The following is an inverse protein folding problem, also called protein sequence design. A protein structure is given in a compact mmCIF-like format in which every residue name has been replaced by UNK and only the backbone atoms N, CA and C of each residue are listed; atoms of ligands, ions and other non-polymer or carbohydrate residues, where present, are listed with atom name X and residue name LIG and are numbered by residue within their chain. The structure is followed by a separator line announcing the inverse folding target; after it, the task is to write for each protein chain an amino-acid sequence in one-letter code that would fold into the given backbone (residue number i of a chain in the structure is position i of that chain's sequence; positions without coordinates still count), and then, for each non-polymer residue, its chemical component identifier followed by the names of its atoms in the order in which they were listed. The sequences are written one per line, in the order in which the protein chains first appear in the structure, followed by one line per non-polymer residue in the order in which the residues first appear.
data_IF_475906141319
#
_entry.id   IF_475906141319
#
_cell.length_a   1.000
_cell.length_b   1.000
_cell.length_c   1.000
_cell.angle_alpha   90.00
_cell.angle_beta   90.00
_cell.angle_gamma   90.00
#
_symmetry.space_group_name_H-M   'P 1'
#
loop_
_entity.id
_entity.type
_entity.pdbx_description
1 polymer ?
#
# COMPACT_ATOMS: atom_id res chain seq x y z
N UNK A 1 61.78 -15.30 -11.44
CA UNK A 1 60.95 -14.44 -10.08
C UNK A 1 59.82 -14.06 -10.42
N UNK A 2 58.81 -14.21 -9.76
CA UNK A 2 57.37 -14.99 -9.74
C UNK A 2 56.41 -13.64 -10.13
N UNK A 3 55.50 -13.92 -10.63
CA UNK A 3 53.77 -13.30 -10.28
C UNK A 3 53.47 -12.77 -8.74
N UNK A 4 53.34 -10.75 -8.41
CA UNK A 4 52.61 -10.67 -7.37
C UNK A 4 51.25 -11.02 -7.30
N UNK A 5 51.23 -12.19 -6.21
CA UNK A 5 49.68 -12.16 -5.49
C UNK A 5 49.05 -11.13 -5.30
N UNK A 6 48.04 -10.43 -6.09
CA UNK A 6 47.47 -9.43 -5.27
C UNK A 6 46.15 -10.22 -4.68
N UNK A 7 45.75 -10.33 -3.59
CA UNK A 7 44.49 -10.86 -2.51
C UNK A 7 43.71 -9.22 -3.01
N UNK A 8 42.92 -9.66 -3.55
CA UNK A 8 41.47 -8.46 -3.42
C UNK A 8 40.55 -9.20 -2.31
N UNK A 9 40.26 -8.60 -0.84
CA UNK A 9 39.55 -9.11 -0.42
C UNK A 9 38.27 -8.02 -0.03
N UNK A 10 36.98 -8.61 -0.41
CA UNK A 10 35.74 -8.01 -0.61
C UNK A 10 35.36 -8.52 0.62
N UNK A 11 35.12 -7.61 1.70
CA UNK A 11 34.38 -7.77 2.90
C UNK A 11 33.64 -6.96 2.98
N UNK A 12 32.18 -6.73 2.11
CA UNK A 12 31.59 -6.13 2.37
C UNK A 12 30.18 -6.35 3.36
N UNK A 13 30.38 -5.90 4.68
CA UNK A 13 29.01 -6.40 5.51
C UNK A 13 27.69 -5.43 4.22
N UNK A 14 27.10 -6.36 3.77
CA UNK A 14 25.34 -6.20 3.62
C UNK A 14 24.74 -5.65 4.80
N UNK A 15 24.01 -4.49 5.02
CA UNK A 15 23.13 -4.47 6.16
C UNK A 15 22.01 -5.32 5.82
N UNK A 16 21.31 -6.34 6.75
CA UNK A 16 20.43 -6.94 6.49
C UNK A 16 19.51 -5.68 6.78
N UNK A 17 18.60 -5.16 5.30
CA UNK A 17 17.51 -3.89 5.33
C UNK A 17 15.68 -4.35 5.76
N UNK A 18 15.71 -6.26 5.55
CA UNK A 18 14.46 -6.41 5.49
C UNK A 18 14.35 -6.67 7.01
N UNK A 19 15.14 -7.14 7.84
CA UNK A 19 14.45 -7.02 9.29
C UNK A 19 14.35 -5.28 9.63
N UNK A 20 15.50 -4.32 9.13
CA UNK A 20 14.89 -3.11 10.21
C UNK A 20 13.62 -2.66 9.71
N UNK A 21 13.01 -2.40 8.01
CA UNK A 21 11.89 -2.02 7.81
C UNK A 21 10.70 -2.53 8.82
N UNK A 22 10.54 -3.97 8.70
CA UNK A 22 9.74 -5.20 8.81
C UNK A 22 9.43 -4.91 10.64
N UNK A 23 10.81 -3.97 11.14
CA UNK A 23 10.23 -4.36 12.81
C UNK A 23 10.09 -2.74 13.30
N UNK A 24 10.44 -1.78 12.32
CA UNK A 24 9.66 -0.31 12.27
C UNK A 24 8.13 -0.07 11.99
N UNK A 25 7.70 -0.76 11.13
CA UNK A 25 6.26 -1.13 10.62
C UNK A 25 5.60 -1.75 11.21
N UNK A 26 6.12 -3.01 11.94
CA UNK A 26 5.10 -3.87 13.03
C UNK A 26 4.98 -2.80 14.27
N UNK A 27 6.20 -2.13 14.69
CA UNK A 27 5.60 -1.04 15.63
C UNK A 27 4.98 -0.02 15.46
N UNK A 28 4.92 0.80 14.35
CA UNK A 28 3.93 1.45 14.13
C UNK A 28 2.43 1.34 13.76
N UNK A 29 1.95 -0.17 13.20
CA UNK A 29 1.11 -0.55 13.41
C UNK A 29 0.48 -0.97 14.86
N UNK A 30 1.52 -1.28 15.65
CA UNK A 30 1.14 -1.81 17.53
C UNK A 30 1.20 -0.47 18.03
N UNK A 31 1.81 0.72 17.76
CA UNK A 31 1.86 2.11 18.30
C UNK A 31 0.24 2.69 17.57
N UNK A 32 -0.24 2.35 16.56
CA UNK A 32 -1.59 2.90 16.03
C UNK A 32 -2.58 2.12 17.06
N UNK A 33 -2.67 0.97 17.10
CA UNK A 33 -3.26 0.02 17.79
C UNK A 33 -3.73 0.13 18.96
N UNK A 34 -2.47 0.52 19.55
CA UNK A 34 -2.71 1.05 21.07
C UNK A 34 -3.17 2.49 21.49
N UNK A 35 -2.95 3.33 20.36
CA UNK A 35 -4.12 4.46 20.42
C UNK A 35 -5.17 4.75 20.31
N UNK A 36 -5.85 3.35 19.34
CA UNK A 36 -7.31 3.22 19.62
C UNK A 36 -8.03 2.68 20.85
N UNK A 37 -7.15 2.41 21.80
CA UNK A 37 -8.05 1.20 23.07
C UNK A 37 -8.22 2.88 24.32
N UNK A 38 -8.19 4.13 24.24
CA UNK A 38 -8.60 4.65 25.17
C UNK A 38 -9.75 5.31 25.11
N UNK A 39 -10.72 5.80 26.09
CA UNK A 39 -11.72 6.83 25.84
C UNK A 39 -11.25 7.25 26.81
N UNK A 40 -11.09 9.08 27.15
CA UNK A 40 -10.93 10.06 28.35
C UNK A 40 -9.71 9.91 28.64
N UNK A 41 -8.86 10.95 28.39
CA UNK A 41 -7.72 11.14 28.45
C UNK A 41 -6.71 12.53 28.40
N UNK A 42 -6.84 13.84 28.84
CA UNK A 42 -6.23 15.07 27.98
C UNK A 42 -4.74 14.89 27.16
N UNK A 43 -3.79 15.29 25.96
CA UNK A 43 -3.13 15.11 25.60
C UNK A 43 -1.91 15.68 26.57
N UNK A 44 -0.61 15.17 27.09
CA UNK A 44 0.54 15.74 27.24
C UNK A 44 1.05 15.40 26.21
N UNK A 45 1.73 16.87 26.35
CA UNK A 45 3.03 17.09 24.94
C UNK A 45 4.32 16.02 25.89
N UNK A 46 4.82 14.87 24.58
CA UNK A 46 5.86 14.51 25.04
C UNK A 46 7.43 14.68 24.05
N UNK A 47 8.12 15.73 24.55
CA UNK A 47 8.97 16.18 24.25
C UNK A 47 10.22 14.70 24.35
N UNK A 48 11.03 14.47 23.29
CA UNK A 48 11.90 13.39 23.53
C UNK A 48 13.33 13.83 22.63
N UNK A 49 14.46 13.94 23.29
CA UNK A 49 15.54 14.04 22.32
C UNK A 49 16.20 12.92 22.30
N UNK A 50 16.88 13.14 21.01
CA UNK A 50 17.46 12.49 19.90
C UNK A 50 18.30 10.70 20.38
N UNK A 51 18.31 10.15 19.16
CA UNK A 51 18.90 8.46 19.22
C UNK A 51 19.76 8.69 19.31
N UNK A 52 20.87 7.41 19.65
CA UNK A 52 22.22 7.32 19.38
C UNK A 52 21.77 5.47 19.36
N UNK A 53 22.66 5.23 18.00
CA UNK A 53 22.82 3.72 18.27
C UNK A 53 23.60 2.53 18.56
N UNK A 54 23.27 1.78 19.70
CA UNK A 54 24.44 0.63 19.32
C UNK A 54 24.15 -0.45 18.82
N UNK A 55 24.97 -1.10 18.15
CA UNK A 55 24.92 -2.39 17.86
C UNK A 55 24.73 -3.79 18.28
N UNK A 56 24.63 -4.74 17.76
CA UNK A 56 24.30 -6.34 18.42
C UNK A 56 23.32 -7.21 18.01
N UNK A 57 23.80 -8.36 17.15
CA UNK A 57 22.91 -9.55 16.44
C UNK A 57 22.81 -10.45 17.68
N UNK A 58 21.68 -10.67 17.60
CA UNK A 58 21.80 -12.33 18.52
C UNK A 58 20.40 -12.87 17.69
N UNK A 59 20.51 -14.07 17.43
CA UNK A 59 19.78 -15.08 17.03
C UNK A 59 18.64 -15.44 17.97
N UNK A 60 17.04 -15.44 17.44
CA UNK A 60 16.11 -16.30 18.54
C UNK A 60 15.12 -16.68 17.55
N UNK A 61 14.99 -17.88 17.91
CA UNK A 61 14.18 -19.08 17.21
C UNK A 61 13.64 -18.64 18.62
N UNK A 62 11.44 -19.01 17.80
CA UNK A 62 10.86 -19.05 18.99
C UNK A 62 10.29 -18.23 20.15
N UNK A 63 9.03 -17.17 19.41
CA UNK A 63 8.50 -16.46 20.61
C UNK A 63 7.27 -15.77 20.15
N UNK A 64 5.99 -16.67 20.13
CA UNK A 64 5.14 -15.67 19.15
C UNK A 64 4.18 -14.37 20.00
N UNK A 65 5.55 -13.84 20.81
CA UNK A 65 5.15 -12.55 20.90
C UNK A 65 5.91 -11.26 20.87
N UNK A 66 5.88 -10.37 20.89
CA UNK A 66 6.76 -9.15 20.27
C UNK A 66 6.55 -8.38 21.63
N UNK A 67 8.06 -8.54 22.61
CA UNK A 67 7.72 -8.22 23.74
C UNK A 67 8.72 -6.61 23.91
N UNK A 68 8.26 -5.70 24.04
CA UNK A 68 8.15 -3.99 23.49
C UNK A 68 8.54 -3.81 25.29
N UNK A 69 10.66 -4.01 25.46
CA UNK A 69 11.03 -3.75 26.42
C UNK A 69 11.61 -2.11 26.64
N UNK A 70 10.24 -1.40 27.26
CA UNK A 70 11.12 0.03 28.04
C UNK A 70 11.47 -0.19 29.50
N UNK A 71 12.35 0.51 29.87
CA UNK A 71 13.06 -0.03 31.44
C UNK A 71 12.17 0.29 32.66
N UNK A 72 10.93 1.13 32.44
CA UNK A 72 10.25 0.62 33.09
C UNK A 72 8.68 -0.40 33.31
N UNK A 73 8.80 -0.71 31.94
CA UNK A 73 7.30 -1.60 31.63
C UNK A 73 7.45 -2.89 30.60
N UNK A 74 6.84 -4.12 31.28
CA UNK A 74 6.96 -5.27 30.60
C UNK A 74 5.46 -4.85 29.83
N UNK A 75 5.32 -4.30 28.33
CA UNK A 75 4.22 -4.17 27.39
C UNK A 75 4.02 -5.59 26.87
N UNK A 76 3.40 -6.78 27.59
CA UNK A 76 2.36 -7.52 26.52
C UNK A 76 1.73 -6.80 25.48
N UNK A 77 2.89 -7.24 23.84
CA UNK A 77 2.02 -6.63 22.87
C UNK A 77 0.94 -7.59 22.29
N UNK A 78 -0.80 -7.74 21.98
CA UNK A 78 -1.29 -8.12 21.54
C UNK A 78 -1.27 -7.96 20.52
N UNK A 79 -1.44 -9.19 18.85
CA UNK A 79 -1.29 -9.10 18.02
C UNK A 79 -2.52 -8.78 17.83
N UNK A 80 -3.03 -7.55 16.33
CA UNK A 80 -4.03 -7.27 16.06
C UNK A 80 -4.60 -8.01 14.81
N UNK A 81 -6.46 -7.83 15.12
CA UNK A 81 -7.12 -8.79 13.86
C UNK A 81 -7.52 -7.89 12.44
N UNK A 82 -6.39 -8.03 11.67
CA UNK A 82 -6.64 -7.31 10.40
C UNK A 82 -7.75 -7.64 9.23
N UNK A 83 -8.48 -7.31 8.64
CA UNK A 83 -9.22 -7.46 7.51
C UNK A 83 -8.36 -6.95 6.33
N UNK A 84 -8.09 -7.92 5.54
CA UNK A 84 -7.26 -7.61 3.61
C UNK A 84 -7.59 -7.60 3.08
N UNK A 85 -8.26 -6.54 2.41
CA UNK A 85 -8.81 -6.37 0.64
C UNK A 85 -7.53 -5.84 -0.05
N UNK A 86 -7.26 -7.00 -0.49
CA UNK A 86 -6.29 -6.94 -1.70
C UNK A 86 -7.13 -6.09 -3.11
N UNK A 87 -5.74 -5.47 -3.99
CA UNK A 87 -6.05 -5.49 -5.27
C UNK A 87 -5.62 -6.49 -5.92
N UNK A 88 -6.00 -7.44 -7.18
CA UNK A 88 -5.74 -8.30 -7.64
C UNK A 88 -4.88 -7.59 -8.30
N UNK A 89 -3.94 -9.30 -9.11
CA UNK A 89 -2.97 -9.11 -10.18
C UNK A 89 -1.71 -8.81 -9.29
N UNK A 90 -1.10 -7.83 -9.70
CA UNK A 90 0.57 -7.13 -9.55
C UNK A 90 0.49 -6.64 -8.73
N UNK A 91 -0.24 -5.95 -7.82
CA UNK A 91 -0.17 -5.55 -6.44
C UNK A 91 -0.58 -6.81 -5.71
N UNK A 92 -0.91 -7.80 -5.43
CA UNK A 92 -1.55 -8.88 -4.73
C UNK A 92 0.12 -9.43 -4.42
N UNK A 93 0.78 -9.67 -4.81
CA UNK A 93 2.14 -10.27 -5.25
C UNK A 93 3.11 -9.74 -4.07
N UNK A 94 3.21 -7.93 -4.12
CA UNK A 94 4.10 -7.11 -3.15
C UNK A 94 3.33 -7.46 -1.72
N UNK A 95 1.89 -6.98 -1.67
CA UNK A 95 1.16 -7.00 -0.82
C UNK A 95 1.67 -8.49 0.31
N UNK A 96 0.95 -9.67 -0.53
CA UNK A 96 1.13 -10.77 -0.05
C UNK A 96 2.74 -11.36 1.20
N UNK A 97 3.53 -10.37 0.54
CA UNK A 97 4.59 -10.68 1.75
C UNK A 97 4.63 -10.14 2.84
N UNK A 98 3.83 -9.02 2.56
CA UNK A 98 3.35 -8.02 4.32
C UNK A 98 2.34 -9.09 4.62
N UNK A 99 0.95 -9.50 4.02
CA UNK A 99 0.00 -10.75 4.97
C UNK A 99 0.91 -11.60 5.40
N UNK A 100 2.05 -12.46 4.69
CA UNK A 100 3.05 -13.41 5.75
C UNK A 100 3.70 -12.74 6.65
N UNK A 101 4.26 -11.78 6.90
CA UNK A 101 5.32 -11.48 7.46
C UNK A 101 3.99 -10.79 8.92
N UNK A 102 2.99 -10.06 8.21
CA UNK A 102 1.74 -10.17 9.90
C UNK A 102 1.71 -11.05 10.36
N UNK A 103 1.70 -12.33 9.70
CA UNK A 103 0.85 -13.55 10.68
C UNK A 103 2.27 -14.31 11.52
N UNK A 104 3.48 -14.10 10.79
CA UNK A 104 4.28 -14.47 11.26
C UNK A 104 5.00 -13.95 12.61
N UNK A 105 4.16 -12.25 12.30
CA UNK A 105 4.25 -11.92 13.77
C UNK A 105 3.02 -12.07 14.83
N UNK A 106 1.89 -12.86 14.60
CA UNK A 106 1.41 -13.34 15.09
C UNK A 106 -0.37 -12.58 14.74
N UNK A 107 -0.10 -11.94 14.11
CA UNK A 107 -1.58 -11.08 13.87
C UNK A 107 -2.38 -12.15 12.90
N UNK A 108 -3.80 -11.64 12.82
CA UNK A 108 -4.52 -12.78 13.14
C UNK A 108 -5.27 -11.93 11.50
N UNK A 109 -4.64 -12.54 10.47
CA UNK A 109 -5.03 -11.67 9.27
C UNK A 109 -6.42 -13.04 8.63
N UNK A 110 -7.51 -11.92 8.10
CA UNK A 110 -9.08 -12.56 7.04
C UNK A 110 -8.78 -11.75 5.94
N UNK A 111 -8.52 -12.69 4.62
CA UNK A 111 -8.75 -12.30 3.43
C UNK A 111 -10.07 -12.02 3.13
N UNK A 112 -10.36 -11.10 2.19
CA UNK A 112 -11.72 -11.13 1.77
C UNK A 112 -11.48 -11.17 0.27
N UNK A 113 -12.07 -11.78 -0.50
CA UNK A 113 -11.70 -11.98 -2.68
C UNK A 113 -13.06 -12.27 -2.90
N UNK A 114 -12.85 -12.01 -4.17
CA UNK A 114 -13.96 -12.30 -5.32
C UNK A 114 -13.54 -13.83 -5.63
N UNK A 115 -14.50 -14.45 -5.88
CA UNK A 115 -14.42 -15.68 -6.84
C UNK A 115 -13.63 -16.03 -7.62
N UNK A 116 -13.71 -15.39 -8.18
CA UNK A 116 -13.22 -14.95 -9.58
C UNK A 116 -11.73 -13.81 -9.72
N UNK A 117 -10.54 -14.11 -9.63
CA UNK A 117 -9.42 -13.39 -10.03
C UNK A 117 -8.43 -13.74 -10.50
N UNK A 118 -7.29 -13.11 -10.69
CA UNK A 118 -6.14 -13.44 -11.62
C UNK A 118 -5.10 -14.55 -10.88
N UNK A 119 -4.83 -13.62 -9.52
CA UNK A 119 -3.95 -13.72 -8.54
C UNK A 119 -3.92 -13.94 -7.40
N UNK A 120 -5.40 -13.91 -6.55
CA UNK A 120 -5.91 -14.02 -5.43
C UNK A 120 -6.00 -14.98 -4.78
N UNK A 121 -5.62 -16.24 -5.73
CA UNK A 121 -5.63 -17.81 -5.24
C UNK A 121 -5.43 -18.47 -3.99
N UNK A 122 -6.04 -19.23 -3.72
CA UNK A 122 -6.31 -19.91 -2.23
C UNK A 122 -4.86 -20.59 -1.96
N UNK A 123 -4.00 -20.01 -1.46
CA UNK A 123 -2.75 -20.06 -0.66
C UNK A 123 -3.14 -20.66 0.70
N UNK A 124 -2.66 -21.70 1.57
CA UNK A 124 -3.50 -22.23 2.72
C UNK A 124 -2.98 -21.58 3.60
N UNK A 125 -2.06 -20.55 3.73
CA UNK A 125 -1.50 -19.68 4.74
C UNK A 125 -2.47 -18.77 5.48
N UNK A 126 -3.63 -18.42 4.71
CA UNK A 126 -4.56 -17.13 5.09
C UNK A 126 -5.97 -18.04 5.43
N UNK A 127 -6.75 -17.37 5.99
CA UNK A 127 -8.07 -17.12 6.42
C UNK A 127 -8.81 -16.27 5.31
N UNK A 128 -9.27 -16.94 4.05
CA UNK A 128 -10.00 -16.44 3.39
C UNK A 128 -11.16 -16.37 3.27
N UNK A 129 -12.03 -15.11 2.92
CA UNK A 129 -13.66 -15.77 2.82
C UNK A 129 -13.74 -15.12 1.64
N UNK A 130 -14.45 -15.62 0.26
CA UNK A 130 -14.99 -15.35 -0.89
C UNK A 130 -16.28 -14.90 -1.14
N UNK A 131 -16.50 -14.20 -2.13
CA UNK A 131 -17.72 -13.74 -2.33
C UNK A 131 -18.30 -14.00 -4.01
N UNK A 132 -19.53 -14.19 -4.35
CA UNK A 132 -19.69 -14.66 -5.21
C UNK A 132 -19.69 -13.38 -6.51
N UNK A 133 -19.11 -13.21 -8.11
CA UNK A 133 -18.64 -12.43 -8.85
C UNK A 133 -19.74 -12.20 -9.79
N UNK A 134 -20.26 -11.30 -10.55
CA UNK A 134 -21.36 -10.84 -11.44
C UNK A 134 -20.45 -11.42 -12.72
N UNK A 135 -19.22 -11.87 -13.32
CA UNK A 135 -18.40 -11.90 -14.14
C UNK A 135 -17.90 -13.65 -14.10
N UNK A 136 -17.45 -14.13 -14.86
CA UNK A 136 -16.39 -14.65 -14.89
C UNK A 136 -15.07 -14.96 -15.32
N UNK A 137 -14.17 -16.00 -15.66
CA UNK A 137 -13.07 -15.14 -15.67
C UNK A 137 -12.26 -14.99 -17.30
N UNK A 138 -13.25 -15.76 -18.25
CA UNK A 138 -13.12 -15.25 -19.78
C UNK A 138 -13.32 -13.76 -19.62
N UNK A 139 -14.80 -12.82 -19.16
CA UNK A 139 -14.78 -11.73 -19.12
C UNK A 139 -13.91 -10.96 -18.30
N UNK A 140 -13.30 -11.13 -17.22
CA UNK A 140 -12.12 -10.91 -16.82
C UNK A 140 -10.67 -10.83 -17.56
N UNK A 141 -10.81 -11.38 -18.40
CA UNK A 141 -9.27 -11.49 -19.16
C UNK A 141 -9.84 -10.40 -19.80
N UNK A 142 -10.87 -10.40 -20.85
CA UNK A 142 -11.69 -9.77 -22.25
C UNK A 142 -11.04 -8.04 -21.34
N UNK A 143 -11.62 -8.09 -20.28
CA UNK A 143 -11.30 -6.66 -20.20
C UNK A 143 -9.69 -6.30 -19.65
N UNK A 144 -8.99 -7.36 -19.02
CA UNK A 144 -7.76 -7.00 -19.47
C UNK A 144 -7.09 -6.84 -20.50
N UNK A 145 -7.39 -7.28 -21.20
CA UNK A 145 -6.58 -7.73 -22.78
C UNK A 145 -7.38 -5.90 -23.55
N UNK A 146 -8.62 -5.52 -23.20
CA UNK A 146 -8.45 -4.35 -23.67
C UNK A 146 -8.06 -3.20 -23.18
N UNK A 147 -7.79 -3.44 -21.85
CA UNK A 147 -7.26 -2.28 -21.19
C UNK A 147 -5.52 -2.13 -21.84
N UNK A 148 -4.93 -3.43 -21.99
CA UNK A 148 -3.48 -4.01 -22.33
C UNK A 148 -3.29 -3.59 -23.87
N UNK A 149 -4.02 -3.74 -24.92
CA UNK A 149 -4.27 -3.59 -25.95
C UNK A 149 -4.00 -1.85 -26.42
N UNK A 150 -5.26 -1.02 -25.27
CA UNK A 150 -5.35 -0.12 -25.71
C UNK A 150 -3.98 0.95 -25.06
N UNK A 151 -3.52 0.96 -24.04
CA UNK A 151 -2.62 1.21 -23.77
C UNK A 151 -0.76 0.63 -24.11
N UNK A 152 -1.21 -0.39 -24.60
CA UNK A 152 0.24 -0.90 -25.26
C UNK A 152 0.69 -0.18 -26.98
N UNK A 153 -0.45 -0.10 -27.15
CA UNK A 153 -0.89 0.63 -29.03
C UNK A 153 -0.53 2.15 -29.02
N UNK A 154 -1.02 3.13 -27.88
CA UNK A 154 -1.25 3.93 -27.73
C UNK A 154 -0.08 4.77 -26.73
N UNK A 155 0.92 5.49 -27.04
CA UNK A 155 2.22 6.35 -26.57
C UNK A 155 1.61 7.16 -25.49
N UNK A 156 0.87 7.30 -24.64
CA UNK A 156 0.41 8.22 -23.64
C UNK A 156 0.83 9.44 -23.41
N UNK A 157 1.19 10.51 -23.68
CA UNK A 157 1.68 11.10 -24.13
C UNK A 157 0.74 12.57 -22.63
N UNK A 158 -0.47 12.21 -22.44
CA UNK A 158 -0.64 12.66 -22.09
C UNK A 158 -1.96 12.28 -20.94
N UNK A 159 -2.37 12.70 -19.68
CA UNK A 159 -3.79 12.03 -19.18
C UNK A 159 -5.07 12.47 -20.15
N UNK A 160 -5.14 13.55 -21.16
CA UNK A 160 -6.29 13.32 -21.98
C UNK A 160 -6.42 12.60 -22.99
N UNK A 161 -5.32 12.02 -23.00
CA UNK A 161 -5.03 10.67 -24.60
C UNK A 161 -5.45 9.99 -23.30
N UNK A 162 -5.60 9.39 -22.34
CA UNK A 162 -6.06 8.47 -21.30
C UNK A 162 -7.16 8.34 -20.92
N UNK A 163 -7.83 9.54 -20.95
CA UNK A 163 -9.03 9.34 -20.50
C UNK A 163 -10.22 8.84 -22.12
N UNK A 164 -9.78 9.60 -23.40
CA UNK A 164 -10.04 9.57 -24.55
C UNK A 164 -10.37 7.56 -25.03
N UNK A 165 -9.78 6.95 -24.43
CA UNK A 165 -9.11 5.89 -24.51
C UNK A 165 -10.45 4.88 -23.82
N UNK A 166 -10.94 3.93 -24.69
CA UNK A 166 -11.52 3.03 -24.08
C UNK A 166 -11.54 2.26 -23.21
N UNK A 167 -10.55 2.29 -22.11
CA UNK A 167 -9.83 1.56 -21.01
C UNK A 167 -10.15 2.08 -19.48
N UNK A 168 -11.03 3.66 -20.21
CA UNK A 168 -11.58 3.77 -18.65
C UNK A 168 -12.74 3.00 -18.27
N UNK A 169 -13.75 2.62 -19.11
CA UNK A 169 -14.35 1.66 -19.00
C UNK A 169 -14.01 0.33 -18.11
N UNK A 170 -12.73 -0.04 -18.17
CA UNK A 170 -12.56 -1.46 -18.05
C UNK A 170 -11.81 -1.10 -16.43
N UNK A 171 -11.76 0.14 -15.76
CA UNK A 171 -11.73 0.40 -14.62
C UNK A 171 -12.89 0.76 -14.30
N UNK A 172 -13.73 1.13 -14.85
CA UNK A 172 -15.53 1.28 -14.23
C UNK A 172 -15.64 -0.30 -13.86
N UNK A 173 -15.22 -1.24 -14.39
CA UNK A 173 -15.79 -2.52 -14.38
C UNK A 173 -15.03 -3.33 -12.97
N UNK A 174 -13.70 -2.65 -12.61
CA UNK A 174 -12.87 -3.05 -11.45
C UNK A 174 -13.11 -2.51 -10.21
N UNK A 175 -14.11 -1.86 -9.99
CA UNK A 175 -14.53 -1.73 -8.80
C UNK A 175 -15.65 -2.19 -8.89
N UNK A 176 -16.88 -2.92 -9.48
CA UNK A 176 -17.88 -3.43 -9.70
C UNK A 176 -17.93 -4.72 -8.69
N UNK A 177 -17.02 -4.90 -8.23
CA UNK A 177 -16.24 -6.28 -7.64
C UNK A 177 -17.26 -5.85 -6.01
N UNK A 178 -16.81 -4.59 -5.55
CA UNK A 178 -17.27 -3.57 -4.35
C UNK A 178 -18.71 -4.40 -4.16
N UNK A 179 -19.63 -4.10 -5.16
CA UNK A 179 -21.46 -4.21 -5.17
C UNK A 179 -21.25 -5.72 -4.53
N UNK A 180 -20.85 -6.48 -4.98
CA UNK A 180 -20.83 -7.67 -4.88
C UNK A 180 -20.55 -8.13 -3.49
N UNK A 181 -19.35 -7.47 -2.98
CA UNK A 181 -18.51 -8.11 -1.60
C UNK A 181 -20.40 -7.37 -0.76
N UNK A 182 -20.76 -6.37 -1.03
CA UNK A 182 -21.96 -6.24 -0.30
C UNK A 182 -23.30 -6.86 -0.37
N UNK A 183 -23.19 -7.20 -1.60
CA UNK A 183 -24.75 -7.77 -2.06
C UNK A 183 -24.44 -9.38 -1.03
N UNK A 184 -23.38 -9.53 -0.62
CA UNK A 184 -23.13 -10.87 0.33
C UNK A 184 -23.24 -10.58 1.35
N UNK A 185 -24.85 -10.73 2.45
CA UNK A 185 -25.24 -10.25 3.62
C UNK A 185 -24.50 -11.24 4.64
N UNK A 186 -24.44 -12.55 4.19
CA UNK A 186 -23.65 -13.45 5.26
C UNK A 186 -22.31 -13.12 5.26
N UNK A 187 -21.44 -12.66 4.40
CA UNK A 187 -20.33 -11.77 4.65
C UNK A 187 -20.30 -10.44 5.34
N UNK A 188 -21.03 -9.74 4.98
CA UNK A 188 -21.16 -8.15 5.58
C UNK A 188 -21.40 -8.74 7.00
N UNK A 189 -22.14 -9.70 7.39
CA UNK A 189 -22.21 -10.15 8.90
C UNK A 189 -21.25 -10.65 9.67
N UNK A 190 -20.90 -11.36 8.88
CA UNK A 190 -19.57 -11.84 9.20
C UNK A 190 -18.03 -10.76 9.72
N UNK A 191 -18.33 -10.28 8.66
CA UNK A 191 -17.11 -8.65 9.35
C UNK A 191 -17.59 -8.33 10.15
N UNK A 192 -18.87 -7.77 10.33
CA UNK A 192 -19.50 -6.84 11.29
C UNK A 192 -19.36 -7.82 13.00
N UNK A 193 -19.71 -8.96 12.51
CA UNK A 193 -19.64 -10.06 13.78
C UNK A 193 -17.91 -10.29 14.33
N UNK A 194 -16.96 -10.03 13.35
CA UNK A 194 -15.68 -10.91 13.45
C UNK A 194 -14.95 -9.42 14.07
N UNK A 195 -15.04 -8.53 14.77
CA UNK A 195 -14.54 -7.14 15.57
C UNK A 195 -13.04 -7.19 14.74
N UNK A 196 -12.80 -6.64 13.86
CA UNK A 196 -11.21 -6.34 13.07
C UNK A 196 -10.77 -5.15 13.59
N UNK A 197 -9.71 -5.06 13.79
CA UNK A 197 -9.28 -3.74 14.24
C UNK A 197 -8.90 -2.84 13.71
N UNK A 198 -8.62 -3.32 12.31
CA UNK A 198 -8.47 -2.61 11.24
C UNK A 198 -8.43 -2.83 9.70
N UNK A 199 -8.16 -2.04 8.66
CA UNK A 199 -8.31 -2.60 6.95
C UNK A 199 -6.86 -2.52 6.62
N UNK A 200 -6.57 -3.35 6.42
CA UNK A 200 -5.56 -3.93 5.66
C UNK A 200 -5.57 -3.68 4.06
N UNK A 201 -5.33 -2.71 3.03
CA UNK A 201 -5.74 -2.38 1.71
C UNK A 201 -4.94 -2.01 0.70
N UNK A 202 -4.88 -2.08 -0.32
CA UNK A 202 -4.51 -1.49 -1.29
C UNK A 202 -5.72 -0.47 -2.35
N UNK A 203 -5.32 1.08 -2.06
CA UNK A 203 -6.11 1.95 -2.58
C UNK A 203 -6.53 2.45 -3.87
N UNK A 204 -5.37 1.61 -4.98
CA UNK A 204 -6.21 1.59 -5.50
C UNK A 204 -7.10 0.91 -6.36
N UNK A 205 -7.43 0.17 -5.64
CA UNK A 205 -9.06 -0.45 -5.53
C UNK A 205 -9.93 0.09 -4.24
N UNK A 206 -11.01 1.11 -4.71
CA UNK A 206 -11.62 2.08 -3.73
C UNK A 206 -12.36 1.01 -3.10
N UNK A 207 -12.50 -0.49 -3.02
CA UNK A 207 -13.39 -1.32 -2.54
C UNK A 207 -12.93 -1.35 -0.68
N UNK A 208 -11.50 -1.31 -0.65
CA UNK A 208 -11.38 -1.10 0.99
C UNK A 208 -11.34 -0.08 1.37
N UNK A 209 -11.02 1.09 0.75
CA UNK A 209 -11.77 2.47 1.11
C UNK A 209 -13.36 2.20 1.85
N UNK A 210 -14.02 1.77 0.90
CA UNK A 210 -15.40 1.89 1.17
C UNK A 210 -16.01 0.61 2.29
N UNK A 211 -14.93 -0.59 2.74
CA UNK A 211 -15.08 -1.42 3.56
C UNK A 211 -14.76 -0.61 4.74
N UNK A 212 -13.80 -0.13 5.42
CA UNK A 212 -13.20 0.55 5.81
C UNK A 212 -14.58 1.40 6.40
N UNK A 213 -14.67 2.64 5.70
CA UNK A 213 -15.66 3.59 5.86
C UNK A 213 -17.27 3.27 6.74
N UNK A 214 -17.19 1.54 5.80
CA UNK A 214 -18.73 1.06 6.33
C UNK A 214 -18.73 0.40 7.63
N UNK A 215 -17.50 -0.32 8.00
CA UNK A 215 -17.48 -0.63 9.34
C UNK A 215 -17.17 0.21 10.37
N UNK A 216 -16.68 1.57 9.96
CA UNK A 216 -15.71 2.58 10.96
C UNK A 216 -14.59 1.66 11.60
N UNK A 217 -14.21 1.39 10.64
CA UNK A 217 -12.26 0.57 10.99
C UNK A 217 -11.55 1.43 10.74
N UNK A 218 -10.35 1.70 11.27
CA UNK A 218 -8.86 2.46 10.48
C UNK A 218 -8.89 1.46 9.37
N UNK A 219 -8.03 2.20 8.54
CA UNK A 219 -7.58 1.84 7.34
C UNK A 219 -5.84 2.00 7.31
N UNK A 220 -5.38 0.86 7.00
CA UNK A 220 -3.92 0.50 6.99
C UNK A 220 -3.58 0.66 5.55
N UNK A 221 -3.07 1.97 4.66
CA UNK A 221 -3.19 1.89 2.86
C UNK A 221 -1.71 1.17 2.45
N UNK A 222 -1.53 0.01 1.83
CA UNK A 222 -0.63 -0.15 0.97
C UNK A 222 -0.13 0.25 -0.44
N UNK A 223 0.20 1.44 -0.70
CA UNK A 223 0.32 1.86 -1.75
C UNK A 223 1.71 2.10 -2.63
N UNK A 224 2.07 2.31 -4.02
CA UNK A 224 3.28 2.73 -4.40
C UNK A 224 3.05 4.51 -4.48
N UNK A 225 1.71 4.92 -4.48
CA UNK A 225 1.60 6.34 -4.95
C UNK A 225 -0.58 6.39 -5.28
N UNK A 226 -0.88 7.19 -5.09
CA UNK A 226 -2.31 7.41 -5.52
C UNK A 226 -2.54 8.19 -7.02
N UNK A 227 -3.34 7.58 -7.35
CA UNK A 227 -3.76 8.34 -9.28
C UNK A 227 -3.66 9.76 -8.61
N UNK A 228 -3.79 10.63 -9.48
CA UNK A 228 -3.93 12.26 -9.28
C UNK A 228 -3.17 12.99 -8.48
N UNK A 229 -3.63 14.24 -7.80
CA UNK A 229 -3.79 14.37 -6.97
C UNK A 229 -4.22 14.07 -5.75
N UNK A 230 -4.78 12.66 -5.41
CA UNK A 230 -5.42 12.46 -4.48
C UNK A 230 -4.83 12.08 -3.30
N UNK A 231 -3.43 11.54 -3.69
CA UNK A 231 -2.58 11.16 -2.33
C UNK A 231 -2.08 12.48 -1.57
N UNK A 232 -1.86 13.55 -2.30
CA UNK A 232 -1.66 14.85 -1.70
C UNK A 232 -2.86 15.33 -0.83
N UNK A 233 -3.86 15.66 -1.31
CA UNK A 233 -4.97 16.22 -0.86
C UNK A 233 -4.98 14.97 0.14
N UNK A 234 -5.02 13.81 0.56
CA UNK A 234 -5.77 12.49 1.42
C UNK A 234 -4.81 12.81 2.66
N UNK A 235 -3.27 12.88 2.05
CA UNK A 235 -2.67 12.92 3.60
C UNK A 235 -1.78 14.45 3.57
N UNK A 236 -2.86 15.50 3.19
CA UNK A 236 -2.69 16.75 3.00
C UNK A 236 -1.38 17.40 3.16
N UNK A 237 -0.44 16.71 2.37
CA UNK A 237 0.95 16.76 2.58
C UNK A 237 0.90 17.58 0.92
N UNK A 238 1.57 18.78 1.49
CA UNK A 238 2.30 19.40 0.04
C UNK A 238 3.27 18.81 -1.19
N UNK A 239 2.17 18.64 -2.11
CA UNK A 239 3.35 19.07 -3.63
C UNK A 239 3.38 19.63 -4.69
N UNK A 240 4.33 21.07 -4.29
CA UNK A 240 4.42 22.32 -5.49
C UNK A 240 4.35 21.53 -6.73
N UNK A 241 3.38 21.80 -7.82
CA UNK A 241 4.28 22.15 -9.06
C UNK A 241 5.21 22.92 -9.53
N UNK A 242 5.62 23.68 -8.89
CA UNK A 242 6.93 24.31 -9.04
C UNK A 242 8.40 23.54 -9.14
N UNK A 243 8.34 22.34 -7.96
CA UNK A 243 9.78 21.54 -8.41
C UNK A 243 9.18 20.21 -7.80
N UNK A 244 7.87 19.82 -8.04
CA UNK A 244 7.56 18.28 -7.77
C UNK A 244 7.29 18.23 -9.11
N UNK A 245 7.96 17.55 -9.86
CA UNK A 245 7.37 16.78 -10.56
C UNK A 245 5.96 15.84 -10.93
N UNK A 246 4.97 16.28 -11.91
CA UNK A 246 4.14 15.06 -11.94
C UNK A 246 4.31 13.66 -12.49
N UNK A 247 4.14 12.61 -12.01
CA UNK A 247 4.57 11.60 -12.51
C UNK A 247 4.97 10.44 -13.57
N UNK A 248 3.71 11.24 -14.40
CA UNK A 248 3.65 10.46 -16.17
C UNK A 248 4.49 11.20 -16.86
N UNK A 249 5.24 12.61 -16.10
CA UNK A 249 5.85 13.40 -17.27
C UNK A 249 7.18 13.18 -17.28
N UNK A 250 7.83 12.33 -16.45
CA UNK A 250 9.59 11.78 -16.63
C UNK A 250 10.68 13.05 -16.22
N UNK A 251 10.11 14.41 -15.98
CA UNK A 251 10.84 15.87 -15.85
C UNK A 251 11.76 15.16 -14.17
N UNK A 252 13.20 15.72 -14.48
CA UNK A 252 13.82 15.57 -13.57
C UNK A 252 13.61 16.60 -12.55
N UNK A 253 13.94 16.23 -11.01
CA UNK A 253 14.27 16.87 -9.95
C UNK A 253 14.24 18.34 -9.95
N UNK A 254 15.78 18.80 -11.00
CA UNK A 254 15.69 20.24 -11.30
C UNK A 254 15.51 20.84 -12.84
N UNK A 255 13.67 20.69 -12.84
CA UNK A 255 12.80 21.38 -14.48
C UNK A 255 13.27 22.67 -14.35
N UNK A 256 13.54 23.02 -16.18
CA UNK A 256 13.70 24.22 -16.18
C UNK A 256 12.53 25.27 -16.24
N UNK A 257 12.25 26.22 -16.65
CA UNK A 257 10.81 27.04 -16.69
C UNK A 257 10.19 26.36 -17.70
N UNK A 258 9.96 25.76 -18.82
CA UNK A 258 9.31 25.55 -19.83
C UNK A 258 8.73 23.75 -18.85
N UNK A 259 9.64 23.28 -18.62
CA UNK A 259 9.14 21.96 -17.78
C UNK A 259 8.00 22.51 -16.54
N UNK A 260 8.33 23.15 -15.66
CA UNK A 260 7.39 23.92 -14.76
C UNK A 260 5.77 24.39 -14.79
N UNK A 261 6.04 24.91 -15.95
CA UNK A 261 4.48 25.11 -17.11
C UNK A 261 3.89 23.95 -17.52
N UNK A 262 4.54 23.36 -18.07
CA UNK A 262 4.03 21.59 -18.24
C UNK A 262 3.57 21.22 -17.36
N UNK A 263 4.25 20.96 -16.09
CA UNK A 263 3.93 20.66 -15.34
C UNK A 263 2.66 20.83 -14.46
N UNK A 264 2.66 22.24 -14.64
CA UNK A 264 1.41 23.33 -14.02
C UNK A 264 0.30 22.33 -14.59
N UNK A 265 0.32 22.67 -15.76
CA UNK A 265 -0.48 22.39 -16.82
C UNK A 265 -1.25 21.13 -16.00
N UNK A 266 -0.08 19.94 -16.62
CA UNK A 266 -0.56 18.56 -16.33
C UNK A 266 -1.45 18.33 -14.85
N UNK A 267 -0.62 19.15 -13.70
CA UNK A 267 -1.39 19.20 -12.26
C UNK A 267 -3.03 19.70 -12.86
N UNK A 268 -2.94 20.81 -13.48
CA UNK A 268 -4.94 21.18 -13.76
C UNK A 268 -5.10 20.06 -14.38
N UNK A 269 -4.49 19.60 -15.57
CA UNK A 269 -5.33 18.84 -16.01
C UNK A 269 -5.92 17.25 -15.34
N UNK A 270 -4.93 17.32 -14.82
CA UNK A 270 -5.50 15.79 -13.51
C UNK A 270 -6.99 15.89 -12.45
N UNK A 271 -6.98 17.65 -12.37
CA UNK A 271 -8.04 17.88 -11.53
C UNK A 271 -9.38 17.66 -12.23
N UNK A 272 -9.30 17.72 -13.23
CA UNK A 272 -10.35 17.71 -14.48
C UNK A 272 -10.92 16.74 -14.86
N UNK A 273 -9.35 15.49 -15.17
CA UNK A 273 -10.02 14.22 -15.55
C UNK A 273 -10.57 13.40 -14.45
N UNK A 274 -9.89 13.60 -13.16
CA UNK A 274 -10.01 12.28 -12.17
C UNK A 274 -11.10 12.45 -11.67
N UNK A 275 -12.19 13.72 -11.93
CA UNK A 275 -13.29 13.95 -11.28
C UNK A 275 -14.03 13.03 -12.34
N UNK A 276 -13.64 12.50 -13.33
CA UNK A 276 -14.64 11.74 -14.48
C UNK A 276 -14.38 10.32 -14.20
N UNK A 277 -12.86 10.06 -14.04
CA UNK A 277 -12.39 8.75 -13.80
C UNK A 277 -12.89 8.05 -12.28
N UNK A 278 -13.04 8.81 -11.78
CA UNK A 278 -13.49 8.10 -10.12
C UNK A 278 -14.92 8.26 -9.79
N UNK A 279 -15.95 8.77 -11.63
CA UNK A 279 -17.43 8.86 -11.32
C UNK A 279 -17.98 7.64 -10.46
N UNK A 280 -18.39 6.39 -11.34
CA UNK A 280 -18.45 5.17 -11.46
C UNK A 280 -18.51 4.45 -9.69
N UNK A 281 -17.00 4.61 -9.14
CA UNK A 281 -16.50 4.22 -8.35
C UNK A 281 -17.73 4.79 -6.72
N UNK A 282 -17.43 6.17 -7.04
CA UNK A 282 -17.75 6.94 -5.94
C UNK A 282 -19.56 6.91 -6.08
N UNK A 283 -20.67 6.79 -7.32
CA UNK A 283 -21.55 6.24 -7.71
C UNK A 283 -21.36 4.89 -6.88
N UNK A 284 -21.16 4.01 -6.93
CA UNK A 284 -20.86 2.69 -5.83
C UNK A 284 -20.38 2.40 -4.06
N UNK A 285 -19.83 3.82 -4.20
CA UNK A 285 -19.82 3.93 -2.63
C UNK A 285 -20.76 4.65 -1.75
N UNK A 286 -20.89 5.49 -3.12
CA UNK A 286 -22.69 6.52 -2.39
C UNK A 286 -24.01 5.31 -2.30
N UNK A 287 -23.97 4.56 -3.20
CA UNK A 287 -25.26 3.56 -2.94
C UNK A 287 -24.70 2.90 -1.70
N UNK A 288 -23.53 1.76 -1.57
CA UNK A 288 -23.53 1.24 -0.72
C UNK A 288 -23.47 2.15 0.96
N UNK A 289 -22.86 3.18 1.11
CA UNK A 289 -22.81 3.94 2.10
C UNK A 289 -24.04 4.65 2.36
N UNK A 290 -24.96 4.79 1.99
CA UNK A 290 -26.28 5.42 1.62
C UNK A 290 -26.06 6.70 1.80
N UNK A 291 -25.09 7.34 1.36
CA UNK A 291 -24.69 8.68 1.55
C UNK A 291 -24.31 9.36 0.35
N UNK A 292 -23.87 10.76 0.27
CA UNK A 292 -23.18 11.18 -0.90
C UNK A 292 -21.71 11.17 -0.45
N UNK A 293 -20.52 10.73 -0.93
CA UNK A 293 -19.42 10.18 -1.04
C UNK A 293 -18.56 10.97 -2.13
N UNK A 294 -17.38 12.25 -1.65
CA UNK A 294 -16.32 12.23 -1.91
C UNK A 294 -15.13 11.11 -2.37
N UNK A 295 -14.15 11.80 -3.25
CA UNK A 295 -12.74 11.07 -3.30
C UNK A 295 -11.89 11.26 -1.58
N UNK A 296 -11.88 12.70 -1.29
CA UNK A 296 -11.91 12.98 -0.17
C UNK A 296 -12.55 12.08 1.31
N UNK A 297 -13.54 12.21 1.22
CA UNK A 297 -14.31 11.46 2.35
C UNK A 297 -13.77 9.72 2.72
N UNK A 298 -13.32 9.07 1.35
CA UNK A 298 -12.76 7.84 1.40
C UNK A 298 -11.45 8.13 2.24
N UNK A 299 -10.15 8.63 1.51
CA UNK A 299 -9.00 8.79 1.56
C UNK A 299 -8.64 9.81 2.77
N UNK A 300 -9.20 10.90 2.80
CA UNK A 300 -8.46 11.71 4.43
C UNK A 300 -8.84 11.04 5.52
N UNK A 301 -9.57 9.72 5.86
CA UNK A 301 -9.60 9.15 7.13
C UNK A 301 -8.87 8.34 7.37
N UNK A 302 -7.45 7.55 6.58
CA UNK A 302 -6.62 6.57 6.51
C UNK A 302 -5.60 7.05 7.59
N UNK A 303 -5.51 5.91 8.01
CA UNK A 303 -4.38 6.31 9.70
C UNK A 303 -3.11 5.97 9.63
N UNK A 304 -2.70 4.58 8.73
CA UNK A 304 -1.54 4.45 8.22
C UNK A 304 -1.42 4.65 6.27
N UNK A 305 -0.10 5.35 6.36
CA UNK A 305 0.13 5.22 4.72
C UNK A 305 1.53 4.59 4.40
N UNK A 306 1.38 3.16 4.13
CA UNK A 306 2.48 2.54 3.58
C UNK A 306 3.06 2.48 2.55
N UNK A 307 4.10 2.95 1.89
CA UNK A 307 4.70 3.72 0.62
C UNK A 307 5.54 2.84 0.58
N UNK A 308 5.31 1.99 -0.53
CA UNK A 308 6.68 0.87 -1.76
C UNK A 308 6.90 1.63 -2.35
N UNK A 309 7.71 2.71 -1.90
CA UNK A 309 9.22 3.43 -2.41
C UNK A 309 9.81 3.42 -1.35
N UNK A 310 11.24 4.05 -1.52
CA UNK A 310 11.95 4.74 -0.53
C UNK A 310 12.03 5.80 -1.08
N UNK A 311 11.86 6.72 0.14
CA UNK A 311 12.45 8.15 0.31
C UNK A 311 13.65 8.69 -0.71
N UNK A 312 14.29 8.13 -0.82
CA UNK A 312 16.17 8.57 -1.60
C UNK A 312 15.47 8.39 -3.29
N UNK A 313 13.95 7.80 -3.22
CA UNK A 313 14.10 7.66 -5.42
C UNK A 313 12.96 8.31 -5.12
N UNK A 314 11.99 9.27 -4.30
CA UNK A 314 11.08 9.90 -4.19
C UNK A 314 11.52 11.71 -4.39
N UNK A 315 10.97 12.78 -4.99
CA UNK A 315 11.37 13.86 -5.24
C UNK A 315 11.12 14.32 -3.43
N UNK A 316 11.83 15.56 -3.35
CA UNK A 316 12.28 15.92 -2.11
C UNK A 316 10.83 16.91 -1.92
N UNK A 317 9.89 16.40 -1.08
CA UNK A 317 8.43 17.14 -0.66
C UNK A 317 8.13 16.64 0.82
N UNK A 318 7.44 17.44 1.74
CA UNK A 318 7.03 17.30 2.89
C UNK A 318 6.50 15.61 3.07
N UNK A 319 6.61 15.38 4.17
CA UNK A 319 5.83 13.84 4.72
C UNK A 319 5.54 14.01 5.86
N UNK A 320 4.40 13.34 6.05
CA UNK A 320 3.50 13.40 7.13
C UNK A 320 3.53 12.56 8.19
N UNK A 321 3.17 12.12 9.15
CA UNK A 321 3.73 11.71 10.43
C UNK A 321 3.19 9.66 9.89
N UNK A 322 1.80 9.95 9.82
CA UNK A 322 1.38 8.87 9.34
C UNK A 322 1.84 8.03 7.85
N UNK A 323 2.65 8.38 7.53
CA UNK A 323 3.72 7.91 6.32
C UNK A 323 4.58 7.49 6.63
N UNK A 324 5.03 5.88 5.89
CA UNK A 324 5.25 5.04 6.16
C UNK A 324 6.20 4.61 5.39
N UNK A 325 7.92 5.01 4.47
CA UNK A 325 8.50 4.20 3.51
C UNK A 325 8.81 3.01 4.01
N UNK A 326 8.53 2.08 3.02
CA UNK A 326 8.68 0.69 3.03
C UNK A 326 9.32 0.03 1.72
N UNK A 327 10.53 0.73 1.17
CA UNK A 327 11.15 0.27 -0.47
C UNK A 327 11.94 -0.64 0.24
N UNK A 328 11.48 -1.57 -0.82
CA UNK A 328 13.07 -2.71 -1.01
C UNK A 328 12.50 -4.06 -0.22
N UNK A 329 11.03 -4.00 -0.06
CA UNK A 329 9.82 -4.95 0.80
C UNK A 329 10.05 -6.30 -0.20
N UNK A 330 10.71 -6.21 -1.30
CA UNK A 330 10.51 -7.25 -2.54
C UNK A 330 11.69 -8.25 -2.72
N UNK A 331 13.06 -7.71 -2.28
CA UNK A 331 14.56 -7.85 -2.01
C UNK A 331 14.24 -8.89 -1.22
N UNK A 332 14.86 -10.08 -1.51
CA UNK A 332 14.73 -11.53 -0.73
C UNK A 332 16.55 -11.65 -0.32
N UNK A 333 17.26 -12.25 0.38
CA UNK A 333 18.45 -12.33 0.44
C UNK A 333 19.43 -13.32 -1.53
N UNK A 334 20.06 -12.82 -1.17
CA UNK A 334 21.06 -13.20 -2.62
C UNK A 334 21.22 -14.77 -1.95
N UNK A 335 21.00 -15.81 -3.31
CA UNK A 335 21.45 -17.02 -3.26
C UNK A 335 23.21 -17.03 -2.79
N UNK A 336 23.97 -17.56 -2.19
CA UNK A 336 25.28 -17.76 -2.69
C UNK A 336 25.52 -17.99 -4.15
N UNK A 337 26.67 -17.24 -5.03
CA UNK A 337 26.52 -17.42 -6.56
C UNK A 337 27.39 -18.61 -6.53
N UNK A 338 27.25 -19.35 -7.47
CA UNK A 338 27.41 -20.67 -7.60
C UNK A 338 29.65 -20.42 -7.84
N UNK A 339 30.06 -21.46 -7.22
CA UNK A 339 31.69 -21.32 -6.83
C UNK A 339 32.23 -21.61 -8.70
N UNK A 340 32.58 -20.68 -9.12
CA UNK A 340 33.40 -20.94 -10.39
C UNK A 340 34.85 -22.18 -10.36
N UNK A 341 34.50 -22.95 -11.17
CA UNK A 341 36.01 -23.38 -11.11
C UNK A 341 36.44 -23.08 -12.52
N UNK A 342 37.86 -22.53 -11.98
CA UNK A 342 38.47 -21.92 -12.68
C UNK A 342 39.33 -23.57 -13.34
N UNK A 343 39.24 -23.13 -15.13
CA UNK A 343 39.36 -24.29 -15.50
C UNK A 343 41.13 -25.29 -15.42
#
# INVERSE_FOLDING_TARGET
MGPVEGKCKYEEDIPSGVNKYSVEFGRQIQRFLQVGSRPNSEPKQLDCPGLQFSNGCHNFDRLSSVVCVSPADIWLCEAGKLLVVPMDGSHWFTMRLVVEQLIQRGHELVLIIPEVSWQLGKSSNFTVKTYSTAYNLEELNQMFKTFSDSHWNIRQQSLLTMFLDSSSDVFEHLFLHCKNLFSDPKLVEYIKESSFDAVFLDPFDMCGLIVAKYFSLPSVVFTRGLFCHFLEESTQCPSPPSYVPRIFLGFPDAMSFRERVWNHISHLEEHLFCHYFFKTPLEVASEILQTAVTPYDLYSHTSIWLLRADFVFDYPKPVMPNMVFIGGINCQEGKPLPKAECP
#
